data_IF_762290928902
#
_entry.id   IF_762290928902
#
_cell.length_a   1.000
_cell.length_b   1.000
_cell.length_c   1.000
_cell.angle_alpha   90.00
_cell.angle_beta   90.00
_cell.angle_gamma   90.00
#
_symmetry.space_group_name_H-M   'P 1'
#
loop_
_entity.id
_entity.type
_entity.pdbx_description
1 polymer ?
#
# COMPACT_ATOMS: atom_id res chain seq x y z
N UNK A 1 1.01 -24.34 6.21
CA UNK A 1 1.77 -23.09 6.05
C UNK A 1 1.55 -22.46 4.49
N UNK A 2 -0.07 -22.48 4.24
CA UNK A 2 -0.39 -22.29 2.87
C UNK A 2 -1.30 -21.55 2.92
N UNK A 3 -2.08 -20.59 3.84
CA UNK A 3 -3.15 -19.67 4.48
C UNK A 3 -3.14 -18.55 3.37
N UNK A 4 -2.20 -17.84 3.10
CA UNK A 4 -2.09 -16.68 2.32
C UNK A 4 -1.15 -16.52 1.34
N UNK A 5 -0.55 -17.25 1.16
CA UNK A 5 0.13 -17.70 -0.28
C UNK A 5 -0.15 -17.56 -1.77
N UNK A 6 -0.10 -15.96 -2.32
CA UNK A 6 -1.24 -16.09 -3.37
C UNK A 6 -0.03 -16.19 -4.70
N UNK A 7 -0.74 -17.04 -5.89
CA UNK A 7 0.15 -17.68 -6.59
C UNK A 7 -0.41 -16.11 -7.75
N UNK A 8 -0.23 -16.39 -9.03
CA UNK A 8 -0.16 -15.23 -9.87
C UNK A 8 -1.61 -15.22 -10.58
N UNK A 9 -2.35 -16.43 -10.51
CA UNK A 9 -3.65 -16.90 -10.90
C UNK A 9 -4.43 -15.97 -10.10
N UNK A 10 -4.13 -15.97 -8.74
CA UNK A 10 -4.98 -15.89 -7.39
C UNK A 10 -4.65 -14.48 -7.27
N UNK A 11 -3.58 -14.22 -7.98
CA UNK A 11 -3.23 -12.03 -7.71
C UNK A 11 -4.56 -11.56 -8.68
N UNK A 12 -3.81 -11.82 -9.83
CA UNK A 12 -5.51 -11.75 -11.34
C UNK A 12 -6.67 -11.82 -10.75
N UNK A 13 -6.64 -12.80 -10.47
CA UNK A 13 -8.69 -13.21 -9.67
C UNK A 13 -8.90 -12.38 -8.79
N UNK A 14 -8.17 -12.11 -7.67
CA UNK A 14 -8.19 -10.54 -7.04
C UNK A 14 -8.30 -9.14 -7.37
N UNK A 15 -7.39 -9.40 -8.53
CA UNK A 15 -7.83 -8.25 -9.13
C UNK A 15 -8.82 -7.99 -10.20
N UNK A 16 -9.70 -8.73 -10.53
CA UNK A 16 -10.49 -8.71 -11.28
C UNK A 16 -11.74 -8.48 -10.35
N UNK A 17 -11.79 -9.28 -9.44
CA UNK A 17 -12.96 -9.23 -8.24
C UNK A 17 -13.49 -7.66 -7.68
N UNK A 18 -12.21 -7.08 -7.61
CA UNK A 18 -11.98 -5.78 -7.47
C UNK A 18 -12.82 -4.86 -8.33
N UNK A 19 -12.86 -5.27 -9.86
CA UNK A 19 -13.16 -4.10 -11.01
C UNK A 19 -12.09 -3.61 -11.75
N UNK A 20 -10.86 -4.16 -11.30
CA UNK A 20 -9.71 -3.70 -12.36
C UNK A 20 -9.62 -4.66 -13.08
N UNK A 21 -8.26 -4.15 -13.77
CA UNK A 21 -7.12 -4.56 -14.90
C UNK A 21 -5.57 -4.49 -14.53
N UNK A 22 -5.24 -5.28 -14.15
CA UNK A 22 -3.79 -5.38 -14.07
C UNK A 22 -2.92 -4.14 -14.71
N UNK A 23 -1.92 -3.67 -13.83
CA UNK A 23 -1.26 -2.79 -14.72
C UNK A 23 -0.52 -3.35 -15.64
N UNK A 24 0.31 -4.42 -15.50
CA UNK A 24 1.38 -5.20 -16.15
C UNK A 24 0.28 -6.16 -16.94
N UNK A 25 1.21 -6.77 -18.12
CA UNK A 25 0.29 -7.66 -18.61
C UNK A 25 0.76 -9.20 -17.83
N UNK A 26 0.10 -9.54 -17.98
CA UNK A 26 -0.38 -10.99 -16.75
C UNK A 26 0.49 -10.91 -14.68
N UNK A 27 0.19 -9.38 -14.56
CA UNK A 27 0.75 -9.41 -13.22
C UNK A 27 2.09 -8.96 -13.50
N UNK A 28 2.65 -8.84 -14.47
CA UNK A 28 4.12 -8.85 -14.95
C UNK A 28 5.23 -9.42 -13.96
N UNK A 29 6.19 -9.06 -12.83
CA UNK A 29 6.81 -10.17 -11.66
C UNK A 29 6.04 -9.78 -10.36
N UNK A 30 6.13 -11.22 -9.84
CA UNK A 30 5.79 -11.56 -8.85
C UNK A 30 6.28 -11.15 -7.38
N UNK A 31 7.64 -10.88 -7.88
CA UNK A 31 9.19 -10.55 -7.01
C UNK A 31 9.52 -9.11 -7.44
N UNK A 32 8.48 -8.46 -7.27
CA UNK A 32 8.70 -6.72 -7.69
C UNK A 32 9.30 -6.36 -6.11
N UNK A 33 10.33 -5.02 -6.36
CA UNK A 33 10.87 -4.72 -5.68
C UNK A 33 11.39 -3.17 -5.47
N UNK A 34 10.98 -2.44 -4.45
CA UNK A 34 11.05 -0.62 -4.53
C UNK A 34 12.70 -1.06 -5.12
N UNK A 35 13.63 -0.34 -5.53
CA UNK A 35 15.16 0.24 -5.66
C UNK A 35 15.79 -0.01 -4.07
N UNK A 36 16.45 -0.65 -4.35
CA UNK A 36 17.35 -1.01 -2.92
C UNK A 36 16.26 -1.22 -1.87
N UNK A 37 15.03 -2.16 -1.59
CA UNK A 37 14.55 -2.95 -1.10
C UNK A 37 14.23 -4.33 -0.95
N UNK A 38 14.34 -5.06 -0.07
CA UNK A 38 13.60 -6.28 -0.32
C UNK A 38 12.37 -6.65 -1.66
N UNK A 39 12.12 -7.65 -2.06
CA UNK A 39 10.55 -7.62 -2.84
C UNK A 39 9.88 -8.18 -1.93
N UNK A 40 9.11 -8.02 -2.53
CA UNK A 40 7.22 -8.17 -2.49
C UNK A 40 7.16 -10.20 -2.44
N UNK A 41 6.56 -10.58 -1.46
CA UNK A 41 5.54 -10.27 -0.68
C UNK A 41 6.64 -9.30 0.35
N UNK A 42 5.61 -8.62 1.33
CA UNK A 42 6.10 -7.66 2.54
C UNK A 42 5.21 -8.26 3.71
N UNK A 43 5.90 -8.34 4.94
CA UNK A 43 5.21 -8.56 5.73
C UNK A 43 5.12 -7.56 7.23
N UNK A 44 3.91 -7.06 7.62
CA UNK A 44 4.09 -5.96 8.15
C UNK A 44 3.44 -6.40 9.99
N UNK A 45 4.30 -6.91 10.86
CA UNK A 45 4.12 -7.43 12.22
C UNK A 45 4.22 -6.00 13.08
N UNK A 46 3.11 -5.91 13.28
CA UNK A 46 3.29 -4.40 14.25
C UNK A 46 4.02 -4.49 15.63
N UNK A 47 4.07 -6.06 16.31
CA UNK A 47 4.92 -6.03 17.11
C UNK A 47 6.58 -6.60 17.00
N UNK A 48 6.76 -6.65 15.60
CA UNK A 48 8.43 -6.88 15.30
C UNK A 48 9.18 -5.79 14.56
N UNK A 49 7.91 -4.40 14.40
CA UNK A 49 8.76 -3.45 13.81
C UNK A 49 9.25 -2.33 14.84
N UNK A 50 10.84 -2.42 14.65
CA UNK A 50 11.26 -1.67 15.71
C UNK A 50 11.21 0.26 15.76
N UNK A 51 10.76 0.44 16.75
CA UNK A 51 10.03 1.60 17.08
C UNK A 51 10.96 2.73 16.60
N UNK A 52 11.86 2.56 16.25
CA UNK A 52 13.64 3.96 15.00
C UNK A 52 12.54 3.68 14.04
N UNK A 53 12.39 2.76 13.48
CA UNK A 53 12.12 2.23 12.33
C UNK A 53 10.36 2.73 12.05
N UNK A 54 9.30 3.14 13.22
CA UNK A 54 8.07 3.06 12.58
C UNK A 54 7.82 4.63 12.13
N UNK A 55 8.85 5.68 12.56
CA UNK A 55 8.99 7.06 12.31
C UNK A 55 9.22 7.55 11.08
N UNK A 56 10.16 6.12 10.40
CA UNK A 56 10.63 6.33 8.97
C UNK A 56 9.16 6.04 8.38
N UNK A 57 8.80 5.15 8.67
CA UNK A 57 7.90 4.23 7.77
C UNK A 57 6.26 5.02 7.67
N UNK A 58 6.13 5.25 8.93
CA UNK A 58 5.04 6.60 8.63
C UNK A 58 5.75 7.88 7.75
N UNK A 59 6.56 8.45 7.72
CA UNK A 59 6.90 9.20 6.71
C UNK A 59 7.01 8.95 5.17
N UNK A 60 7.38 8.11 5.22
CA UNK A 60 7.63 7.43 3.69
C UNK A 60 6.07 6.89 3.32
N UNK A 61 5.04 6.10 4.03
CA UNK A 61 4.04 5.59 3.32
C UNK A 61 3.04 6.19 3.81
N UNK A 62 2.95 7.01 4.31
CA UNK A 62 2.15 8.31 5.13
C UNK A 62 1.52 9.21 3.84
N UNK A 63 2.55 9.75 3.11
CA UNK A 63 2.66 10.27 1.79
C UNK A 63 2.12 9.82 0.62
N UNK A 64 0.92 10.95 0.08
CA UNK A 64 0.64 10.26 -1.28
C UNK A 64 1.36 10.07 -2.33
N UNK A 65 1.67 8.96 -2.72
CA UNK A 65 2.13 8.79 -3.98
C UNK A 65 1.91 7.30 -4.77
N UNK A 66 2.77 7.37 -5.73
CA UNK A 66 2.65 6.72 -6.77
C UNK A 66 3.53 5.59 -6.78
N UNK A 67 3.39 4.44 -6.98
CA UNK A 67 4.57 3.19 -7.59
C UNK A 67 4.55 2.70 -8.83
N UNK A 68 5.52 3.02 -9.53
CA UNK A 68 5.71 3.16 -10.99
C UNK A 68 7.76 2.91 -11.38
N UNK A 69 7.82 1.90 -12.20
CA UNK A 69 9.29 2.12 -12.89
C UNK A 69 9.14 3.61 -13.48
N UNK A 70 10.84 3.33 -13.82
CA UNK A 70 11.00 4.65 -15.34
C UNK A 70 10.67 4.74 -16.01
N UNK A 71 9.97 3.49 -16.54
CA UNK A 71 8.96 3.79 -18.13
C UNK A 71 7.66 3.67 -17.90
N UNK A 72 7.43 4.18 -16.50
CA UNK A 72 5.59 4.67 -16.20
C UNK A 72 4.78 3.31 -16.21
N UNK A 73 5.39 1.67 -16.16
CA UNK A 73 4.56 0.62 -15.49
C UNK A 73 4.49 1.33 -13.91
N UNK A 74 2.84 0.69 -13.91
CA UNK A 74 2.56 0.58 -12.64
C UNK A 74 2.28 -0.85 -11.82
N UNK A 75 2.61 -0.33 -10.48
CA UNK A 75 2.63 -1.91 -9.46
C UNK A 75 0.97 -2.22 -9.24
N UNK A 76 0.40 -3.11 -9.37
CA UNK A 76 -0.32 -3.45 -8.48
C UNK A 76 -0.37 -4.27 -7.14
N UNK A 77 -1.13 -3.59 -6.21
CA UNK A 77 -1.23 -3.30 -4.91
C UNK A 77 -1.92 -4.40 -3.95
N UNK A 78 -1.66 -5.54 -3.20
CA UNK A 78 -3.12 -6.35 -2.73
C UNK A 78 -2.81 -6.46 -1.60
N UNK A 79 -3.20 -5.74 -0.38
CA UNK A 79 -3.03 -5.73 1.28
C UNK A 79 -3.67 -6.54 1.67
N UNK A 80 -3.59 -7.68 2.37
CA UNK A 80 -4.12 -8.61 3.04
C UNK A 80 -4.38 -8.62 4.51
N UNK A 81 -4.86 -7.96 4.97
CA UNK A 81 -5.66 -7.96 6.53
C UNK A 81 -5.98 -8.87 7.66
N UNK A 82 -4.55 -9.71 8.01
CA UNK A 82 -5.05 -11.09 8.35
C UNK A 82 -5.18 -10.89 10.07
N UNK A 83 -5.07 -9.99 10.97
CA UNK A 83 -5.53 -9.50 12.34
C UNK A 83 -5.25 -8.04 12.94
N UNK A 84 -6.08 -7.71 13.92
CA UNK A 84 -5.29 -6.55 14.48
C UNK A 84 -5.71 -5.19 13.86
N UNK A 85 -4.92 -4.37 14.21
CA UNK A 85 -5.60 -2.99 13.57
C UNK A 85 -5.94 -1.92 14.70
N UNK A 86 -6.71 -0.52 14.01
CA UNK A 86 -7.36 -0.06 12.94
C UNK A 86 -5.76 -0.52 11.92
N UNK A 87 -6.39 -0.65 10.46
CA UNK A 87 -5.34 -0.44 9.65
C UNK A 87 -6.16 0.99 8.50
N UNK A 88 -5.34 1.39 8.07
CA UNK A 88 -5.38 3.47 7.66
C UNK A 88 -4.85 3.14 6.61
N UNK A 89 -5.37 3.85 4.86
CA UNK A 89 -5.18 3.92 3.98
C UNK A 89 -5.97 4.96 3.65
N UNK A 90 -5.19 5.72 2.62
CA UNK A 90 -5.93 6.93 1.88
C UNK A 90 -5.70 6.95 0.51
N UNK A 91 -6.90 7.04 -0.44
CA UNK A 91 -6.68 7.26 -1.92
C UNK A 91 -7.46 8.07 -2.29
N UNK A 92 -6.61 8.62 -3.01
CA UNK A 92 -7.37 9.81 -4.21
C UNK A 92 -8.56 9.43 -4.98
N UNK A 93 -9.51 9.95 -5.16
CA UNK A 93 -11.19 9.28 -5.82
C UNK A 93 -10.29 10.61 -7.40
N UNK A 94 -11.42 9.87 -8.27
CA UNK A 94 -11.33 10.67 -9.38
C UNK A 94 -11.98 12.31 -9.71
N UNK A 95 -12.38 12.84 -8.71
CA UNK A 95 -12.98 14.07 -8.67
C UNK A 95 -11.94 14.76 -7.21
N UNK A 96 -10.31 14.11 -7.11
CA UNK A 96 -9.24 14.70 -6.46
C UNK A 96 -9.39 14.88 -4.93
N UNK A 97 -10.75 14.65 -4.16
CA UNK A 97 -11.00 14.23 -2.86
C UNK A 97 -10.04 12.86 -2.21
N UNK A 98 -9.46 13.16 -1.21
CA UNK A 98 -8.75 12.06 -0.14
C UNK A 98 -9.29 11.52 0.58
N UNK A 99 -9.75 10.47 0.27
CA UNK A 99 -10.42 9.35 1.20
C UNK A 99 -9.72 8.85 2.23
N UNK A 100 -10.07 8.34 3.47
CA UNK A 100 -9.81 7.59 4.60
C UNK A 100 -10.19 6.66 4.42
N UNK A 101 -9.75 5.33 3.75
CA UNK A 101 -10.81 3.78 4.94
C UNK A 101 -9.86 3.29 5.88
N UNK A 102 -10.60 3.59 6.84
CA UNK A 102 -10.07 2.88 7.98
C UNK A 102 -10.81 1.15 8.09
N UNK A 103 -10.05 0.40 8.42
CA UNK A 103 -10.63 -1.09 8.44
C UNK A 103 -10.21 -1.25 9.54
N UNK A 104 -11.40 -2.05 10.49
CA UNK A 104 -11.64 -1.67 12.19
C UNK A 104 -10.94 -3.29 12.51
N UNK A 105 -10.76 -3.55 13.86
CA UNK A 105 -9.93 -4.74 14.29
C UNK A 105 -10.60 -5.79 13.42
N UNK A 106 -9.17 -7.01 13.22
CA UNK A 106 -9.83 -8.27 12.78
C UNK A 106 -9.21 -9.23 13.44
N UNK A 107 -10.54 -9.96 13.86
CA UNK A 107 -10.01 -10.91 14.79
C UNK A 107 -9.45 -12.17 14.37
N UNK A 108 -8.55 -12.45 15.68
CA UNK A 108 -7.61 -14.23 14.66
C UNK A 108 -8.94 -15.18 14.05
N UNK A 109 -10.40 -15.54 14.94
CA UNK A 109 -10.70 -16.51 14.30
C UNK A 109 -12.30 -16.05 13.02
N UNK A 110 -11.51 -14.16 12.52
CA UNK A 110 -12.11 -13.97 11.55
C UNK A 110 -11.80 -14.02 10.35
N UNK A 111 -12.56 -13.65 9.55
CA UNK A 111 -12.33 -13.70 8.00
C UNK A 111 -11.16 -12.45 8.00
N UNK A 112 -10.03 -12.68 7.13
CA UNK A 112 -8.87 -11.81 6.56
C UNK A 112 -10.00 -10.57 5.69
N UNK A 113 -9.10 -9.37 5.57
CA UNK A 113 -9.92 -7.98 4.58
C UNK A 113 -8.53 -8.53 3.44
N UNK A 114 -9.01 -8.26 2.74
CA UNK A 114 -8.23 -7.60 1.54
C UNK A 114 -8.75 -6.38 0.82
N UNK A 115 -7.69 -5.41 0.08
CA UNK A 115 -7.76 -4.79 -0.20
C UNK A 115 -6.79 -4.39 -1.54
N UNK A 116 -7.54 -4.31 -2.86
CA UNK A 116 -6.51 -4.14 -3.98
C UNK A 116 -6.43 -3.10 -4.60
N UNK A 117 -5.50 -2.34 -5.29
CA UNK A 117 -5.73 -0.99 -5.78
C UNK A 117 -3.97 -0.44 -6.58
N UNK A 118 -4.30 0.01 -7.57
CA UNK A 118 -3.39 -0.12 -8.57
C UNK A 118 -2.48 1.42 -8.25
N UNK A 119 -1.40 1.33 -8.27
CA UNK A 119 0.24 2.04 -7.94
C UNK A 119 0.08 3.39 -8.46
N UNK A 120 -0.62 3.00 -9.62
CA UNK A 120 -0.65 4.28 -10.70
C UNK A 120 -1.65 5.67 -9.78
N UNK A 121 -2.24 5.79 -8.91
CA UNK A 121 -3.54 6.26 -8.39
C UNK A 121 -2.99 6.20 -6.71
N UNK A 122 -2.76 8.28 -6.56
CA UNK A 122 -2.13 8.69 -5.48
C UNK A 122 -2.40 7.95 -4.70
N UNK A 123 -2.05 7.40 -3.56
CA UNK A 123 -2.25 6.44 -2.33
C UNK A 123 -1.09 6.38 -1.02
N UNK A 124 -1.62 6.19 -0.29
CA UNK A 124 -0.78 5.93 1.26
C UNK A 124 -1.62 5.40 2.06
N UNK A 125 -0.17 4.92 3.17
CA UNK A 125 -0.71 4.09 4.49
C UNK A 125 -0.33 4.71 5.58
N UNK A 126 -0.85 4.23 6.75
CA UNK A 126 -0.77 5.08 8.11
C UNK A 126 -0.58 3.90 9.06
N UNK A 127 0.38 3.31 9.72
CA UNK A 127 0.77 2.48 10.55
C UNK A 127 1.03 2.54 11.85
N UNK A 128 -0.64 2.60 12.14
CA UNK A 128 -1.15 2.95 13.98
C UNK A 128 -1.75 2.28 14.70
N UNK A 129 -1.55 0.70 14.40
CA UNK A 129 -1.95 0.00 14.91
C UNK A 129 -1.42 -0.53 16.24
N UNK A 130 -2.01 -1.07 17.21
CA UNK A 130 -0.78 -1.33 18.73
C UNK A 130 -0.93 -2.26 18.26
N UNK A 131 -1.31 -3.59 17.35
CA UNK A 131 -0.94 -5.27 16.62
C UNK A 131 -1.90 -4.97 15.71
N UNK A 132 -1.03 -6.11 15.22
CA UNK A 132 -1.53 -6.58 14.14
C UNK A 132 -1.15 -7.31 13.31
N UNK A 133 -1.19 -8.16 11.95
CA UNK A 133 -0.35 -8.47 10.97
C UNK A 133 -0.69 -8.35 9.67
N UNK A 134 -0.30 -7.81 8.64
CA UNK A 134 -0.48 -7.77 7.38
C UNK A 134 0.56 -7.79 6.21
N UNK A 135 -0.01 -8.84 5.30
CA UNK A 135 0.38 -9.31 4.29
C UNK A 135 0.77 -8.18 3.29
N UNK A 136 1.47 -7.79 2.56
CA UNK A 136 1.47 -6.67 1.35
C UNK A 136 1.68 -7.38 0.06
N UNK A 137 1.28 -7.93 -1.00
CA UNK A 137 1.96 -8.10 -2.25
C UNK A 137 1.73 -7.03 -3.35
N UNK A 138 2.35 -7.45 -4.16
CA UNK A 138 3.09 -6.32 -5.30
C UNK A 138 3.16 -6.99 -6.78
N UNK A 139 2.60 -6.77 -7.28
CA UNK A 139 3.00 -7.12 -8.81
C UNK A 139 3.38 -6.19 -10.05
N UNK A 140 3.78 -6.19 -10.70
CA UNK A 140 4.46 -5.54 -11.76
C UNK A 140 5.60 -5.18 -12.81
N UNK A 141 6.30 -4.33 -13.25
CA UNK A 141 7.77 -4.15 -12.66
C UNK A 141 8.42 -4.47 -12.18
N UNK A 142 9.78 -4.82 -12.96
CA UNK A 142 10.70 -5.91 -11.70
C UNK A 142 11.23 -5.01 -10.91
N UNK A 143 11.42 -3.72 -10.76
CA UNK A 143 12.18 -2.72 -10.12
C UNK A 143 10.91 -1.32 -10.43
N UNK A 144 10.57 -1.17 -9.16
CA UNK A 144 9.30 0.77 -8.86
C UNK A 144 10.56 1.47 -8.07
N UNK A 145 9.78 2.64 -8.13
CA UNK A 145 10.22 3.50 -7.38
C UNK A 145 8.92 4.15 -7.21
N UNK A 146 8.76 4.71 -4.91
CA UNK A 146 7.94 5.88 -4.87
C UNK A 146 7.90 7.08 -5.42
N UNK A 147 6.62 7.17 -6.01
CA UNK A 147 7.17 8.94 -6.82
C UNK A 147 6.25 9.47 -5.78
N UNK A 148 6.94 10.84 -4.93
CA UNK A 148 6.51 11.94 -4.71
C UNK A 148 6.26 13.19 -5.38
N UNK A 149 6.19 13.26 -6.50
CA UNK A 149 6.49 14.50 -7.13
C UNK A 149 6.54 13.47 -8.83
N UNK A 150 5.43 13.70 -9.63
CA UNK A 150 5.27 12.87 -11.28
C UNK A 150 4.25 13.74 -11.67
N UNK A 151 4.79 14.85 -12.88
CA UNK A 151 3.67 15.66 -13.54
C UNK A 151 2.91 14.34 -14.62
N UNK A 152 3.18 13.44 -14.96
CA UNK A 152 2.50 12.59 -15.57
C UNK A 152 1.38 11.54 -15.21
N UNK A 153 1.58 11.86 -14.11
CA UNK A 153 0.01 10.98 -13.51
C UNK A 153 -0.90 11.78 -13.00
N UNK A 154 -2.00 11.14 -12.92
CA UNK A 154 -3.54 11.84 -12.59
C UNK A 154 -3.32 12.37 -10.99
N UNK A 155 -3.72 13.07 -10.36
CA UNK A 155 -3.69 13.80 -9.49
C UNK A 155 -2.29 14.40 -8.39
N UNK A 156 -1.08 14.53 -9.66
CA UNK A 156 -0.22 14.84 -9.28
C UNK A 156 0.70 15.94 -8.36
N UNK A 157 -0.47 16.55 -8.17
CA UNK A 157 -0.54 18.07 -7.16
C UNK A 157 -1.17 17.22 -5.76
N UNK A 158 -1.31 16.48 -5.49
CA UNK A 158 -1.96 15.82 -4.69
C UNK A 158 -0.43 14.82 -3.90
N UNK A 159 0.79 14.33 -4.64
CA UNK A 159 1.73 13.62 -4.43
C UNK A 159 2.47 14.85 -3.32
N UNK A 160 3.07 13.87 -2.37
CA UNK A 160 4.12 14.14 -1.29
C UNK A 160 3.15 15.18 -0.30
N UNK A 161 1.80 14.74 -0.33
CA UNK A 161 1.27 15.43 0.61
C UNK A 161 0.40 14.75 1.12
N UNK A 162 -1.01 14.52 2.49
CA UNK A 162 -1.42 13.85 2.81
C UNK A 162 -2.73 15.30 3.59
N UNK A 163 -3.67 15.21 4.08
CA UNK A 163 -4.47 16.44 4.50
C UNK A 163 -4.91 15.62 5.78
N UNK A 164 -4.69 14.30 6.06
CA UNK A 164 -5.44 13.60 7.04
C UNK A 164 -3.96 13.23 8.04
N UNK A 165 -2.83 14.07 7.67
CA UNK A 165 -1.47 13.46 8.27
C UNK A 165 -0.72 14.48 8.70
N UNK A 166 0.01 14.90 9.78
CA UNK A 166 0.37 16.35 10.38
C UNK A 166 2.06 15.35 10.19
N UNK A 167 2.90 16.27 9.31
CA UNK A 167 4.42 15.35 8.92
C UNK A 167 5.14 16.95 9.74
N UNK A 168 4.61 18.21 10.63
CA UNK A 168 5.94 18.76 11.17
C UNK A 168 6.42 18.30 12.12
N UNK A 169 5.86 17.49 12.99
CA UNK A 169 6.86 16.64 14.12
C UNK A 169 7.58 15.23 13.95
N UNK A 170 8.57 15.38 14.72
CA UNK A 170 9.47 14.50 14.28
C UNK A 170 8.63 12.69 14.03
N UNK A 171 7.48 12.77 14.58
CA UNK A 171 6.81 11.58 14.36
C UNK A 171 5.26 12.03 13.39
N UNK A 172 5.00 11.18 12.62
CA UNK A 172 3.77 11.74 12.21
C UNK A 172 2.52 11.61 12.33
N UNK A 173 1.39 12.44 13.00
CA UNK A 173 0.63 11.90 13.44
C UNK A 173 -0.61 11.79 12.39
N UNK A 174 -1.92 11.13 12.58
CA UNK A 174 -3.31 11.14 12.21
C UNK A 174 -3.79 12.42 12.90
N UNK A 175 -4.41 13.71 11.96
CA UNK A 175 -5.76 14.36 12.05
C UNK A 175 -6.73 13.74 12.44
N UNK A 176 -7.34 14.41 13.03
CA UNK A 176 -9.14 13.68 14.05
C UNK A 176 -9.83 14.30 12.94
#
# INVERSE_FOLDING_TARGET
>A
MALFALHRGQLLEEIAKAGRQPEAHRAGYLTTSEIGDAPYPKLFDMKAIPAGVLPVALSKYGKLHVNTSDSGVGLDELMTVVSGGPWIWFFRLPDNEIVKLSVGPVRVEGKAFRISYAGLVPHAAFLSAPYGLTIAYATGPKNFVMRYDDPSVAGADTLGTNPWIDFTGSVPELRR
#
